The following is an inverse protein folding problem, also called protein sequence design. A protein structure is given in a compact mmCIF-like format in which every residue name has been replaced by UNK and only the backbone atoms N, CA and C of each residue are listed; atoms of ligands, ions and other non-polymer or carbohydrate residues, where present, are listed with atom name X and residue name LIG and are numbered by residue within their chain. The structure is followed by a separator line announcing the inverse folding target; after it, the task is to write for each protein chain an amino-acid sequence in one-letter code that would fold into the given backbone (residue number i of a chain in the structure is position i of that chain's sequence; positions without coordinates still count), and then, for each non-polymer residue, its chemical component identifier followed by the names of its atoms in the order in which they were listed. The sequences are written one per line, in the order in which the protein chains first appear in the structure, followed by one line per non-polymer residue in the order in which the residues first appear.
data_IF_314967036762
#
_entry.id   IF_314967036762
#
_cell.length_a   1.000
_cell.length_b   1.000
_cell.length_c   1.000
_cell.angle_alpha   90.00
_cell.angle_beta   90.00
_cell.angle_gamma   90.00
#
_symmetry.space_group_name_H-M   'P 1'
#
loop_
_entity.id
_entity.type
_entity.pdbx_description
1 polymer ?
#
# COMPACT_ATOMS: atom_id res chain seq x y z
N UNK A 1 16.46 13.74 -0.44
CA UNK A 1 15.34 13.24 0.56
C UNK A 1 14.40 12.73 0.71
N UNK A 2 15.04 11.09 0.85
CA UNK A 2 14.33 9.78 0.92
C UNK A 2 14.33 9.12 2.52
N UNK A 3 12.94 8.91 2.85
CA UNK A 3 12.88 7.62 4.54
C UNK A 3 13.18 8.67 5.94
N UNK A 4 11.65 9.58 5.68
CA UNK A 4 12.04 10.34 6.75
C UNK A 4 10.77 10.27 7.62
N UNK A 5 10.40 8.81 7.62
CA UNK A 5 8.90 8.22 8.41
C UNK A 5 9.16 7.60 9.33
N UNK A 6 10.21 7.41 9.91
CA UNK A 6 10.19 6.14 10.91
C UNK A 6 11.79 6.83 12.28
N UNK A 7 12.01 7.85 12.10
CA UNK A 7 12.87 8.51 13.23
C UNK A 7 12.34 9.53 14.21
N UNK A 8 10.48 9.25 14.12
CA UNK A 8 10.33 9.84 15.05
C UNK A 8 9.24 9.22 16.16
N UNK A 9 9.95 8.62 16.77
CA UNK A 9 9.57 7.50 17.90
C UNK A 9 10.46 8.02 18.79
N UNK A 10 10.58 9.04 19.48
CA UNK A 10 10.77 9.59 20.53
C UNK A 10 10.44 10.29 21.80
N UNK A 11 9.40 9.82 22.69
CA UNK A 11 8.75 10.64 23.74
C UNK A 11 8.37 11.76 23.13
N UNK A 12 6.95 11.76 24.15
CA UNK A 12 5.95 12.83 24.03
C UNK A 12 5.81 12.50 25.42
N UNK A 13 6.21 13.18 26.53
CA UNK A 13 5.84 13.38 28.08
C UNK A 13 4.57 14.35 28.08
N UNK A 14 3.03 14.04 28.03
CA UNK A 14 2.11 14.95 27.78
C UNK A 14 1.85 15.49 29.29
N UNK A 15 2.60 16.52 29.62
CA UNK A 15 1.77 17.88 30.70
C UNK A 15 0.61 18.25 30.44
N UNK A 16 -0.39 17.38 31.30
CA UNK A 16 -1.58 17.92 31.44
C UNK A 16 -2.04 19.11 31.93
N UNK A 17 -2.33 20.24 31.39
CA UNK A 17 -2.27 21.92 32.08
C UNK A 17 -3.70 21.50 32.11
N UNK A 18 -4.54 21.53 33.29
CA UNK A 18 -5.84 21.81 33.28
C UNK A 18 -6.07 22.99 33.29
N UNK A 19 -6.78 23.29 32.64
CA UNK A 19 -7.18 24.85 32.32
C UNK A 19 -8.65 24.68 32.03
N UNK A 20 -9.76 24.78 33.05
CA UNK A 20 -10.97 25.04 32.91
C UNK A 20 -11.54 26.15 32.74
N UNK A 21 -12.24 26.04 31.53
CA UNK A 21 -13.19 26.84 31.39
C UNK A 21 -14.66 26.10 31.32
N UNK A 22 -15.90 26.70 31.62
CA UNK A 22 -17.07 26.64 30.64
C UNK A 22 -18.05 25.79 31.31
N UNK A 23 -19.03 25.71 31.46
CA UNK A 23 -20.58 24.63 31.60
C UNK A 23 -21.01 24.57 30.19
N UNK A 24 -20.66 23.96 29.39
CA UNK A 24 -22.19 23.12 28.37
C UNK A 24 -21.49 22.43 27.81
N UNK A 25 -20.55 21.28 27.94
CA UNK A 25 -19.99 20.63 27.05
C UNK A 25 -21.05 19.18 27.32
N UNK A 26 -21.85 18.80 27.36
CA UNK A 26 -22.68 17.66 26.49
C UNK A 26 -22.03 16.91 25.89
N UNK A 27 -21.38 15.77 26.24
CA UNK A 27 -20.47 14.78 24.91
C UNK A 27 -21.78 14.81 24.24
N UNK A 28 -21.33 15.37 22.89
CA UNK A 28 -21.64 14.65 21.76
C UNK A 28 -22.37 13.67 21.55
N UNK A 29 -23.20 13.02 21.49
CA UNK A 29 -24.11 11.99 20.88
C UNK A 29 -23.15 10.70 20.31
N UNK A 30 -22.95 9.82 21.09
CA UNK A 30 -22.34 8.51 20.86
C UNK A 30 -22.44 8.12 18.85
N UNK A 31 -23.86 8.60 18.57
CA UNK A 31 -24.04 8.41 17.22
C UNK A 31 -24.26 9.56 16.48
N UNK A 32 -23.24 10.83 16.77
CA UNK A 32 -23.41 11.96 15.97
C UNK A 32 -21.78 12.07 15.26
N UNK A 33 -21.68 12.34 13.76
CA UNK A 33 -20.23 12.00 13.09
C UNK A 33 -19.85 13.63 12.98
N UNK A 34 -18.34 13.18 13.90
CA UNK A 34 -17.84 14.52 13.90
C UNK A 34 -16.91 14.93 13.02
N UNK A 35 -16.62 15.89 13.07
CA UNK A 35 -16.11 16.78 11.74
C UNK A 35 -14.86 16.01 11.49
N UNK A 36 -14.20 15.48 10.26
CA UNK A 36 -13.11 15.00 9.77
C UNK A 36 -11.87 15.85 10.32
N UNK A 37 -10.61 15.16 10.87
CA UNK A 37 -9.11 15.86 11.06
C UNK A 37 -7.87 14.86 9.84
N UNK A 38 -7.01 15.25 9.22
CA UNK A 38 -6.07 15.23 8.46
C UNK A 38 -5.39 14.40 9.70
N UNK A 39 -5.01 14.81 10.77
CA UNK A 39 -4.19 14.11 11.94
C UNK A 39 -4.85 13.04 12.02
N UNK A 40 -6.43 13.00 12.29
CA UNK A 40 -7.08 12.07 13.18
C UNK A 40 -7.45 10.63 11.89
N UNK A 41 -6.94 10.94 11.06
CA UNK A 41 -7.22 10.20 9.45
C UNK A 41 -5.94 9.18 9.23
N UNK A 42 -4.52 10.46 9.59
CA UNK A 42 -3.50 9.77 9.30
C UNK A 42 -3.11 9.07 10.22
N UNK A 43 -3.49 9.19 11.50
CA UNK A 43 -3.11 8.27 12.89
C UNK A 43 -4.05 7.16 12.75
N UNK A 44 -5.45 6.82 12.27
CA UNK A 44 -5.66 5.75 11.95
C UNK A 44 -4.96 4.93 10.74
N UNK A 45 -4.72 5.62 9.67
CA UNK A 45 -3.83 4.54 8.94
C UNK A 45 -2.49 4.12 9.66
N UNK A 46 -1.61 4.64 10.25
CA UNK A 46 -0.51 4.59 10.82
C UNK A 46 -0.62 3.29 12.13
N UNK A 47 -1.81 3.39 12.72
CA UNK A 47 -2.23 2.66 13.49
C UNK A 47 -2.42 1.12 12.67
N UNK A 48 -3.15 1.39 11.64
CA UNK A 48 -3.50 0.19 11.04
C UNK A 48 -2.20 -0.12 10.49
N UNK A 49 -1.35 0.25 9.72
CA UNK A 49 0.11 -0.14 9.57
C UNK A 49 0.93 -0.75 10.20
N UNK A 50 0.71 -0.36 11.52
CA UNK A 50 1.87 -0.84 12.96
C UNK A 50 1.05 -2.03 13.66
N UNK A 51 -0.41 -2.19 13.22
CA UNK A 51 -0.50 -3.80 13.67
C UNK A 51 -0.35 -4.53 12.74
N UNK A 52 0.35 -4.34 11.68
CA UNK A 52 0.86 -5.47 10.96
C UNK A 52 2.26 -5.77 10.77
N UNK A 53 3.05 -5.00 11.76
CA UNK A 53 4.56 -5.38 12.01
C UNK A 53 4.79 -6.23 12.32
N UNK A 54 5.72 -6.43 12.08
CA UNK A 54 6.20 -8.31 12.46
C UNK A 54 7.85 -7.48 12.94
N UNK A 55 8.48 -8.01 13.80
CA UNK A 55 10.19 -7.79 14.13
C UNK A 55 10.60 -8.92 14.47
N UNK A 56 12.19 -9.29 13.95
CA UNK A 56 12.96 -10.21 14.85
C UNK A 56 14.59 -9.64 14.87
N UNK A 57 14.83 -9.60 15.80
CA UNK A 57 16.64 -9.61 16.11
C UNK A 57 17.33 -10.48 15.56
N UNK A 58 18.32 -10.48 14.78
CA UNK A 58 19.95 -11.08 14.88
C UNK A 58 20.71 -10.77 14.73
N UNK A 59 21.93 -11.56 14.87
CA UNK A 59 23.64 -11.07 14.24
C UNK A 59 23.43 -10.93 13.06
N UNK A 60 23.75 -9.95 12.55
CA UNK A 60 24.14 -9.61 10.61
C UNK A 60 25.25 -10.46 10.44
N UNK A 61 26.23 -10.78 11.29
CA UNK A 61 27.28 -12.13 11.04
C UNK A 61 27.11 -13.37 10.60
N UNK A 62 25.56 -13.68 11.29
CA UNK A 62 24.95 -15.05 10.89
C UNK A 62 23.82 -14.92 10.26
N UNK A 63 23.75 -13.72 10.03
CA UNK A 63 21.64 -14.29 9.02
C UNK A 63 20.63 -14.19 9.69
N UNK A 64 19.43 -14.45 8.83
CA UNK A 64 18.59 -14.63 9.54
C UNK A 64 17.89 -15.69 8.32
N UNK A 65 16.78 -17.09 8.83
CA UNK A 65 15.67 -17.20 8.35
C UNK A 65 14.27 -16.56 9.27
N UNK A 66 14.17 -15.96 8.57
CA UNK A 66 12.67 -15.36 9.40
C UNK A 66 11.83 -15.83 8.47
N UNK A 67 10.74 -16.12 9.42
CA UNK A 67 8.99 -17.01 8.83
C UNK A 67 8.15 -16.11 8.77
N UNK A 68 6.90 -15.38 8.48
CA UNK A 68 6.10 -14.18 8.63
C UNK A 68 4.85 -15.14 9.24
N UNK A 69 3.74 -14.11 9.96
CA UNK A 69 2.96 -14.73 10.42
C UNK A 69 1.80 -15.49 9.38
N UNK A 70 1.88 -14.92 8.20
CA UNK A 70 1.41 -15.66 7.14
C UNK A 70 2.11 -16.70 6.42
N UNK A 71 3.01 -16.79 6.37
CA UNK A 71 4.06 -17.95 5.84
C UNK A 71 4.87 -17.43 5.03
N UNK A 72 4.94 -15.97 4.43
CA UNK A 72 6.19 -15.73 3.82
C UNK A 72 7.51 -15.97 4.41
N UNK A 73 8.69 -16.48 3.67
CA UNK A 73 10.12 -16.82 4.20
C UNK A 73 10.81 -15.20 3.87
N UNK A 74 11.83 -15.41 4.51
CA UNK A 74 12.88 -13.97 4.15
C UNK A 74 14.44 -14.55 4.62
N UNK A 75 14.91 -14.45 3.73
CA UNK A 75 16.30 -15.27 4.04
C UNK A 75 17.58 -14.29 3.65
N UNK A 76 18.35 -14.03 4.71
CA UNK A 76 19.32 -13.08 4.80
C UNK A 76 20.47 -13.74 5.08
N UNK A 77 21.45 -13.83 4.03
CA UNK A 77 22.50 -14.67 4.31
C UNK A 77 23.54 -13.75 5.21
N UNK A 78 24.97 -14.46 5.57
CA UNK A 78 25.99 -14.24 6.75
C UNK A 78 26.97 -13.46 5.94
N UNK A 79 26.92 -12.05 6.69
CA UNK A 79 27.82 -10.42 6.60
C UNK A 79 27.21 -9.83 4.97
N UNK A 80 25.90 -9.96 5.08
CA UNK A 80 25.25 -9.74 3.93
C UNK A 80 24.34 -8.45 4.07
N UNK A 81 24.89 -7.57 5.67
CA UNK A 81 24.21 -5.95 5.40
C UNK A 81 25.80 -5.41 5.45
N UNK A 82 25.15 -3.88 4.95
CA UNK A 82 26.05 -2.78 5.36
C UNK A 82 25.59 -1.63 5.80
N UNK A 83 26.09 -0.72 6.14
CA UNK A 83 25.56 0.66 6.23
C UNK A 83 25.90 1.20 4.77
N UNK A 84 25.12 2.26 5.11
CA UNK A 84 24.85 3.40 3.78
C UNK A 84 25.93 3.77 2.76
N UNK A 85 27.63 3.51 3.56
CA UNK A 85 28.65 3.84 2.98
C UNK A 85 28.97 2.81 2.68
N UNK A 86 28.54 1.27 2.73
CA UNK A 86 29.29 0.10 2.24
C UNK A 86 29.81 -0.51 3.19
N UNK A 87 30.25 0.23 4.77
CA UNK A 87 31.07 -0.59 5.61
C UNK A 87 30.25 -1.94 6.23
N UNK A 88 30.74 -3.16 6.34
CA UNK A 88 29.77 -4.53 6.96
C UNK A 88 29.45 -4.04 8.40
N UNK A 89 28.34 -4.65 8.29
CA UNK A 89 27.27 -4.67 9.63
C UNK A 89 27.47 -6.04 10.47
N UNK A 90 28.36 -5.91 11.42
CA UNK A 90 28.15 -7.01 12.20
C UNK A 90 27.96 -6.43 13.77
N UNK A 91 27.09 -8.14 14.31
CA UNK A 91 26.66 -7.99 15.51
C UNK A 91 24.73 -7.55 15.83
N UNK A 92 24.13 -7.18 16.63
CA UNK A 92 22.99 -7.36 16.73
C UNK A 92 21.93 -6.25 15.97
N UNK A 93 21.37 -6.65 14.77
CA UNK A 93 20.55 -5.83 13.98
C UNK A 93 18.43 -6.34 14.14
N UNK A 94 17.65 -5.48 13.87
CA UNK A 94 16.25 -5.77 13.60
C UNK A 94 15.82 -5.65 12.39
N UNK A 95 15.37 -6.49 12.35
CA UNK A 95 14.30 -6.51 10.54
C UNK A 95 13.36 -6.05 11.33
N UNK A 96 12.32 -5.30 10.94
CA UNK A 96 11.30 -5.06 10.56
C UNK A 96 10.50 -5.39 8.81
N UNK A 97 8.90 -6.10 8.94
CA UNK A 97 8.48 -6.78 8.18
C UNK A 97 7.00 -6.64 8.20
N UNK A 98 6.33 -6.27 7.13
CA UNK A 98 4.58 -6.34 7.18
C UNK A 98 4.68 -7.02 5.57
N UNK A 99 3.52 -7.90 5.48
CA UNK A 99 2.60 -8.37 4.66
C UNK A 99 1.24 -8.02 4.62
N UNK A 100 0.82 -7.70 3.41
CA UNK A 100 -0.03 -7.32 3.05
C UNK A 100 -1.16 -8.57 1.47
N UNK A 101 -2.22 -9.37 1.50
CA UNK A 101 -2.61 -9.42 0.46
C UNK A 101 -4.12 -8.95 0.41
N UNK A 102 -4.63 -9.12 1.58
CA UNK A 102 -6.37 -8.22 1.18
C UNK A 102 -6.47 -6.40 0.83
N UNK A 103 -7.41 -6.51 0.56
CA UNK A 103 -8.12 -5.38 0.02
C UNK A 103 -8.16 -4.45 1.72
N UNK A 104 -8.90 -4.98 2.38
CA UNK A 104 -9.39 -4.11 3.78
C UNK A 104 -7.86 -3.88 4.15
N UNK A 105 -7.05 -4.45 4.35
CA UNK A 105 -5.67 -3.96 5.11
C UNK A 105 -5.10 -3.28 4.31
N UNK A 106 -5.08 -3.16 2.71
CA UNK A 106 -4.82 -2.17 1.82
C UNK A 106 -5.28 -1.29 2.00
N UNK A 107 -6.61 -0.96 2.11
CA UNK A 107 -7.48 0.34 2.57
C UNK A 107 -6.96 1.52 3.84
N UNK A 108 -7.39 0.33 4.87
CA UNK A 108 -7.31 1.22 5.88
C UNK A 108 -5.47 1.73 6.46
N UNK A 109 -4.67 0.86 5.77
CA UNK A 109 -2.97 1.37 5.73
C UNK A 109 -2.48 2.16 4.61
N UNK A 110 -3.82 2.77 3.81
CA UNK A 110 -3.37 3.28 2.52
C UNK A 110 -2.10 2.80 1.62
N UNK A 111 -1.98 1.19 0.59
CA UNK A 111 -1.43 0.76 0.27
C UNK A 111 -2.21 0.01 -0.91
N UNK A 112 -2.88 1.13 -1.81
CA UNK A 112 -3.16 0.95 -3.05
C UNK A 112 -2.60 0.36 -4.00
N UNK A 113 -3.04 -0.49 -4.90
CA UNK A 113 -2.26 -0.82 -6.04
C UNK A 113 -2.07 -0.47 -7.20
N UNK A 114 -1.55 0.55 -7.76
CA UNK A 114 -1.13 1.74 -8.13
C UNK A 114 0.38 1.39 -9.14
N UNK A 115 0.41 0.97 -10.28
CA UNK A 115 1.60 0.96 -11.17
C UNK A 115 1.82 1.40 -12.07
N UNK A 116 2.91 2.08 -11.96
CA UNK A 116 3.20 3.12 -13.16
C UNK A 116 3.59 2.21 -14.54
N UNK A 117 2.96 2.94 -15.27
CA UNK A 117 3.32 2.21 -16.85
C UNK A 117 4.49 2.84 -17.85
N UNK A 118 5.19 2.23 -18.53
CA UNK A 118 6.11 2.93 -19.09
C UNK A 118 5.86 4.55 -19.96
N UNK A 119 4.45 5.11 -19.84
CA UNK A 119 4.30 6.58 -20.26
C UNK A 119 4.61 7.38 -18.79
N UNK A 120 4.19 6.83 -17.88
CA UNK A 120 4.54 7.27 -16.52
C UNK A 120 2.88 7.31 -15.75
N UNK A 121 2.05 6.60 -16.28
CA UNK A 121 0.61 6.90 -15.77
C UNK A 121 0.23 5.76 -14.95
N UNK A 122 -0.61 5.97 -14.06
CA UNK A 122 -0.57 5.06 -13.17
C UNK A 122 -1.58 4.23 -13.30
N UNK A 123 -1.42 3.04 -13.16
CA UNK A 123 -2.83 1.98 -13.81
C UNK A 123 -3.21 0.45 -12.59
N UNK A 124 -4.17 0.54 -12.50
CA UNK A 124 -4.47 -0.62 -11.05
C UNK A 124 -3.63 -2.16 -11.32
N UNK A 125 -3.33 -2.08 -10.11
CA UNK A 125 -2.40 -3.87 -10.56
C UNK A 125 -3.26 -4.99 -9.92
N UNK A 126 -3.45 -5.98 -9.93
CA UNK A 126 -3.80 -7.47 -9.47
C UNK A 126 -2.70 -7.77 -8.53
N UNK A 127 -2.96 -7.82 -6.99
CA UNK A 127 -1.83 -8.46 -6.22
C UNK A 127 -1.42 -9.86 -6.54
N UNK A 128 -0.07 -10.37 -6.12
CA UNK A 128 -0.15 -11.79 -5.64
C UNK A 128 0.77 -11.55 -4.22
N UNK A 129 0.89 -10.55 -3.56
CA UNK A 129 0.94 -10.21 -2.16
C UNK A 129 2.37 -9.02 -2.08
N UNK A 130 1.79 -7.96 -0.99
CA UNK A 130 2.40 -6.79 -1.00
C UNK A 130 3.04 -6.61 0.34
N UNK A 131 4.55 -6.12 0.29
CA UNK A 131 5.77 -6.45 1.67
C UNK A 131 6.17 -5.42 2.01
N UNK A 132 6.51 -4.90 2.91
CA UNK A 132 7.88 -4.02 3.17
C UNK A 132 9.13 -4.76 4.31
N UNK A 133 10.17 -4.48 4.01
CA UNK A 133 11.24 -5.14 4.59
C UNK A 133 12.23 -3.60 5.14
N UNK A 134 12.25 -3.54 6.13
CA UNK A 134 13.82 -2.63 6.98
C UNK A 134 14.66 -3.66 7.10
N UNK A 135 15.84 -3.39 7.80
CA UNK A 135 16.59 -3.49 8.76
C UNK A 135 17.42 -2.11 9.31
N UNK A 136 17.29 -2.62 10.69
CA UNK A 136 18.32 -0.93 11.27
C UNK A 136 19.35 -1.82 12.40
N UNK A 137 20.45 -1.19 12.63
CA UNK A 137 21.50 -1.39 13.72
C UNK A 137 21.05 -0.13 14.92
N UNK A 138 20.67 -0.76 15.54
CA UNK A 138 20.02 0.34 16.88
C UNK A 138 19.04 1.84 15.87
N UNK A 139 19.39 2.77 15.62
CA UNK A 139 18.72 3.75 15.09
C UNK A 139 18.80 4.18 13.48
N UNK A 140 19.79 2.66 13.05
CA UNK A 140 20.76 3.58 11.53
C UNK A 140 19.95 2.15 11.48
N UNK A 141 19.64 2.72 9.86
CA UNK A 141 19.29 2.02 8.81
C UNK A 141 19.96 1.50 7.91
N UNK A 142 20.37 0.13 7.67
CA UNK A 142 21.13 -1.10 7.06
C UNK A 142 20.74 -1.21 5.59
N UNK A 143 21.60 -1.25 4.54
CA UNK A 143 21.03 -2.11 3.96
C UNK A 143 21.77 -3.29 2.80
N UNK A 144 21.02 -4.15 2.13
CA UNK A 144 21.91 -5.74 1.66
C UNK A 144 23.04 -4.94 1.22
N UNK A 145 24.12 -5.80 1.29
CA UNK A 145 25.28 -6.18 0.57
C UNK A 145 25.22 -6.80 -1.08
N UNK A 146 24.39 -8.18 -0.83
CA UNK A 146 23.95 -8.87 -2.10
C UNK A 146 22.27 -9.14 -2.35
N UNK A 147 22.03 -10.01 -2.93
CA UNK A 147 20.39 -10.50 -2.64
C UNK A 147 20.24 -10.94 -1.70
N UNK A 148 19.50 -10.36 -0.95
CA UNK A 148 17.91 -11.50 -0.63
C UNK A 148 17.00 -12.52 -1.04
N UNK A 149 16.44 -13.72 -0.36
CA UNK A 149 15.87 -14.34 -1.00
C UNK A 149 14.31 -14.28 -0.60
N UNK A 150 12.88 -14.15 -1.05
CA UNK A 150 11.71 -13.97 -0.17
C UNK A 150 11.43 -15.43 -0.86
N UNK A 151 10.36 -15.77 0.15
CA UNK A 151 9.53 -16.65 -1.22
C UNK A 151 7.66 -16.63 -0.36
N UNK A 152 6.85 -16.42 -1.06
CA UNK A 152 5.50 -16.06 -0.54
C UNK A 152 4.55 -17.30 -1.63
N UNK A 153 3.72 -17.84 -0.56
CA UNK A 153 2.58 -18.96 -0.59
C UNK A 153 1.70 -18.27 -1.42
N UNK A 154 1.52 -18.07 -2.98
CA UNK A 154 0.27 -18.08 -3.75
C UNK A 154 -1.22 -17.86 -3.60
N UNK A 155 -1.28 -19.17 -2.48
CA UNK A 155 -2.78 -19.65 -2.49
C UNK A 155 -3.26 -18.27 -1.15
N UNK A 156 -2.48 -17.09 -0.90
CA UNK A 156 -3.64 -15.83 -0.80
C UNK A 156 -3.72 -15.27 -1.51
N UNK A 157 -3.60 -15.23 -2.80
CA UNK A 157 -4.25 -14.51 -3.69
C UNK A 157 -4.70 -15.27 -4.88
N UNK A 158 -4.94 -16.61 -4.47
CA UNK A 158 -5.73 -16.96 -5.44
C UNK A 158 -5.01 -18.03 -6.24
N UNK A 159 -3.63 -18.52 -5.75
CA UNK A 159 -2.57 -19.72 -6.47
C UNK A 159 -1.47 -18.36 -7.56
N UNK A 160 -0.69 -19.39 -7.95
CA UNK A 160 -0.17 -18.89 -9.08
C UNK A 160 -0.77 -18.08 -10.05
N UNK A 161 0.18 -16.75 -10.50
CA UNK A 161 -0.50 -16.16 -11.55
C UNK A 161 0.72 -15.92 -12.52
N UNK A 162 1.04 -16.71 -13.37
CA UNK A 162 2.41 -16.76 -14.31
C UNK A 162 2.61 -15.46 -15.03
N UNK A 163 1.85 -14.31 -15.04
CA UNK A 163 1.67 -13.09 -15.56
C UNK A 163 2.40 -11.91 -14.45
N UNK A 164 2.39 -12.51 -13.36
CA UNK A 164 3.65 -11.66 -12.37
C UNK A 164 4.67 -11.21 -12.64
N UNK A 165 4.86 -9.79 -12.07
CA UNK A 165 6.24 -9.05 -12.23
C UNK A 165 6.87 -8.60 -10.71
N UNK A 166 7.78 -8.38 -10.47
CA UNK A 166 8.24 -7.41 -9.12
C UNK A 166 7.86 -6.09 -9.36
N UNK A 167 7.56 -5.41 -8.33
CA UNK A 167 7.57 -3.69 -8.20
C UNK A 167 8.47 -3.48 -6.99
N UNK A 168 8.75 -2.36 -7.14
CA UNK A 168 8.98 -1.11 -5.92
C UNK A 168 8.52 -0.59 -5.62
N UNK A 169 7.90 0.11 -4.52
CA UNK A 169 7.07 0.59 -4.08
C UNK A 169 7.87 2.10 -3.48
N UNK A 170 6.81 3.65 -4.03
CA UNK A 170 7.51 4.41 -4.07
C UNK A 170 6.43 5.66 -3.16
N UNK A 171 6.89 5.98 -1.64
CA UNK A 171 5.61 6.48 -1.06
C UNK A 171 6.05 8.27 -1.67
N UNK A 172 5.42 9.10 -2.09
CA UNK A 172 5.41 10.59 -2.58
C UNK A 172 5.47 11.43 -1.07
N UNK A 173 5.41 12.20 -1.26
CA UNK A 173 5.72 13.39 -0.16
C UNK A 173 4.13 13.76 0.69
N UNK A 174 2.75 13.42 -0.19
CA UNK A 174 1.61 13.16 0.62
C UNK A 174 0.98 11.68 1.16
N UNK A 175 2.35 10.47 0.99
CA UNK A 175 1.97 9.77 1.78
C UNK A 175 1.24 8.91 0.89
N UNK A 176 1.11 8.58 -0.57
CA UNK A 176 0.71 7.66 -1.62
C UNK A 176 1.85 6.78 -1.63
N UNK A 177 1.13 6.12 -2.09
CA UNK A 177 2.49 4.29 -2.68
C UNK A 177 1.72 4.34 -4.27
N UNK A 178 3.22 4.84 -5.07
CA UNK A 178 2.74 4.04 -6.53
C UNK A 178 3.96 2.89 -6.57
N UNK A 179 3.42 2.23 -7.67
CA UNK A 179 4.85 0.85 -7.65
C UNK A 179 5.21 1.11 -9.10
N UNK A 180 6.48 0.73 -8.72
CA UNK A 180 7.73 0.99 -10.21
C UNK A 180 7.87 -0.58 -10.54
N UNK A 181 7.82 -0.83 -11.98
CA UNK A 181 8.56 -2.08 -12.17
C UNK A 181 9.77 -1.99 -11.31
N UNK A 182 10.39 -3.64 -11.10
CA UNK A 182 11.60 -4.06 -11.10
C UNK A 182 11.83 -4.38 -12.34
N UNK A 183 13.56 -3.17 -12.51
CA UNK A 183 14.45 -4.14 -13.48
C UNK A 183 15.37 -4.91 -13.02
N UNK A 184 15.62 -5.78 -13.55
CA UNK A 184 17.17 -6.54 -13.19
C UNK A 184 17.60 -6.30 -14.15
N UNK A 185 18.89 -5.50 -13.69
CA UNK A 185 20.21 -5.42 -14.72
C UNK A 185 21.23 -6.45 -14.42
N UNK A 186 20.63 -7.80 -14.14
CA UNK A 186 21.61 -8.95 -14.39
C UNK A 186 22.45 -8.68 -15.44
N UNK A 187 23.28 -7.68 -15.71
CA UNK A 187 24.74 -7.73 -16.92
C UNK A 187 24.28 -8.30 -17.85
N UNK A 188 23.26 -8.17 -18.93
CA UNK A 188 22.94 -7.51 -19.78
C UNK A 188 22.97 -5.95 -19.43
N UNK A 189 23.84 -5.46 -20.65
CA UNK A 189 24.03 -4.13 -20.22
C UNK A 189 22.73 -3.26 -20.53
N UNK A 190 22.74 -1.94 -19.76
CA UNK A 190 21.52 -0.87 -20.39
C UNK A 190 21.35 -1.38 -21.52
N UNK A 191 19.95 -1.89 -21.66
CA UNK A 191 19.44 -2.16 -23.38
C UNK A 191 19.37 -0.96 -23.81
N UNK A 192 20.14 -0.03 -24.28
CA UNK A 192 19.90 0.83 -25.44
C UNK A 192 19.62 1.09 -26.22
N UNK A 193 18.80 1.47 -26.99
CA UNK A 193 17.51 1.34 -28.22
C UNK A 193 19.00 1.78 -29.10
N UNK A 194 20.10 2.11 -28.40
CA UNK A 194 21.81 2.40 -29.53
C UNK A 194 21.83 4.15 -29.04
N UNK A 195 20.91 4.93 -28.44
CA UNK A 195 20.73 6.41 -28.65
C UNK A 195 20.47 7.15 -27.15
N UNK A 196 21.01 6.21 -25.98
CA UNK A 196 20.97 6.46 -24.61
C UNK A 196 19.39 6.49 -24.54
N UNK A 197 19.24 5.64 -24.56
CA UNK A 197 17.49 5.59 -24.35
C UNK A 197 17.06 4.00 -23.72
N UNK A 198 16.80 4.12 -22.48
CA UNK A 198 16.13 3.08 -21.64
C UNK A 198 15.25 1.81 -22.61
N UNK A 199 15.08 0.90 -22.66
CA UNK A 199 14.55 0.00 -23.87
C UNK A 199 13.72 -0.86 -22.79
N UNK A 200 12.75 -0.65 -22.27
CA UNK A 200 11.57 -1.69 -21.73
C UNK A 200 11.63 -2.98 -22.71
N UNK A 201 12.37 -4.20 -22.21
CA UNK A 201 12.16 -5.20 -22.45
C UNK A 201 10.93 -6.11 -21.71
N UNK A 202 9.89 -6.43 -22.17
CA UNK A 202 9.05 -7.37 -21.39
C UNK A 202 9.90 -8.42 -21.90
N UNK A 203 10.11 -9.18 -20.32
CA UNK A 203 10.34 -10.43 -19.91
C UNK A 203 11.68 -11.01 -18.91
N UNK A 204 12.54 -10.54 -18.71
CA UNK A 204 13.58 -10.95 -17.84
C UNK A 204 13.34 -10.42 -16.77
N UNK A 205 12.41 -11.95 -16.06
CA UNK A 205 12.41 -11.84 -14.63
C UNK A 205 12.92 -11.65 -13.65
N UNK A 206 12.80 -10.62 -13.28
CA UNK A 206 13.56 -9.87 -11.93
C UNK A 206 13.48 -10.42 -10.52
N UNK A 207 14.49 -11.52 -11.03
CA UNK A 207 14.77 -12.35 -9.93
C UNK A 207 13.59 -13.37 -9.47
N UNK A 208 12.33 -13.05 -9.66
CA UNK A 208 11.24 -13.80 -9.65
C UNK A 208 11.23 -15.15 -10.81
N UNK A 209 10.69 -16.11 -9.47
CA UNK A 209 10.36 -17.14 -10.14
C UNK A 209 9.20 -17.76 -9.65
N UNK A 210 8.43 -19.10 -10.69
CA UNK A 210 7.56 -19.66 -9.77
C UNK A 210 7.32 -20.87 -9.31
N UNK A 211 7.31 -21.22 -8.94
CA UNK A 211 7.35 -22.82 -8.07
C UNK A 211 5.81 -23.72 -7.97
N UNK A 212 5.12 -24.10 -8.84
CA UNK A 212 4.45 -25.07 -8.88
C UNK A 212 4.14 -26.50 -8.54
N UNK A 213 5.02 -26.78 -7.64
CA UNK A 213 5.55 -27.92 -6.78
C UNK A 213 4.76 -27.31 -5.33
N UNK A 214 5.25 -26.27 -5.00
CA UNK A 214 5.04 -25.50 -3.37
C UNK A 214 3.79 -24.52 -3.78
N UNK A 215 3.37 -23.72 -4.72
CA UNK A 215 2.37 -22.71 -5.09
C UNK A 215 3.11 -21.52 -4.71
N UNK A 216 4.13 -21.43 -4.83
CA UNK A 216 5.02 -20.60 -4.53
C UNK A 216 5.36 -19.23 -5.69
N UNK A 217 5.51 -18.07 -5.26
CA UNK A 217 6.30 -16.44 -5.85
C UNK A 217 7.85 -17.03 -5.06
N UNK A 218 9.17 -17.22 -5.78
CA UNK A 218 10.42 -17.50 -5.00
C UNK A 218 11.03 -15.95 -5.55
N UNK A 219 11.46 -14.87 -5.01
CA UNK A 219 12.36 -14.27 -5.67
C UNK A 219 13.35 -13.90 -4.70
N UNK A 220 14.65 -12.93 -5.79
CA UNK A 220 15.93 -12.47 -4.76
C UNK A 220 15.70 -10.95 -5.24
N UNK A 221 15.96 -10.15 -4.43
CA UNK A 221 16.22 -8.31 -4.26
C UNK A 221 17.18 -7.96 -4.05
N UNK A 222 17.41 -6.78 -4.17
CA UNK A 222 18.94 -6.32 -3.00
C UNK A 222 18.50 -5.24 -3.18
N UNK A 223 17.39 -4.78 -2.84
CA UNK A 223 16.89 -3.51 -2.02
C UNK A 223 15.99 -3.50 -1.18
N UNK A 224 15.81 -2.99 0.33
CA UNK A 224 14.67 -2.74 1.01
C UNK A 224 13.81 -1.92 1.23
N UNK A 225 12.44 -1.69 1.34
CA UNK A 225 11.79 -1.41 0.89
C UNK A 225 10.30 -2.00 0.80
N UNK A 226 9.18 -1.23 0.13
CA UNK A 226 8.11 -1.90 0.03
C UNK A 226 8.18 -2.83 -1.78
N UNK A 227 8.02 -3.76 -1.14
CA UNK A 227 8.33 -5.00 -2.91
C UNK A 227 6.80 -5.30 -3.23
N UNK A 228 6.48 -5.80 -4.19
CA UNK A 228 4.64 -6.13 -4.50
C UNK A 228 5.62 -7.60 -5.98
N UNK A 229 4.48 -8.45 -5.81
CA UNK A 229 4.53 -9.06 -6.57
C UNK A 229 3.09 -9.45 -7.62
N UNK A 230 3.06 -8.08 -8.50
CA UNK A 230 2.03 -8.21 -9.15
C UNK A 230 1.66 -7.56 -10.74
N UNK A 231 0.56 -7.94 -11.69
CA UNK A 231 0.54 -7.52 -12.67
C UNK A 231 -0.11 -5.81 -12.80
N UNK A 232 0.11 -5.65 -14.16
CA UNK A 232 -1.59 -5.03 -14.63
C UNK A 232 -2.81 -5.51 -14.78
N UNK A 233 -3.91 -4.80 -14.80
CA UNK A 233 -5.01 -5.45 -15.24
C UNK A 233 -5.20 -5.57 -16.31
N UNK A 234 -5.82 -7.20 -17.41
CA UNK A 234 -6.00 -7.36 -18.27
C UNK A 234 -7.38 -6.57 -18.51
N UNK A 235 -7.45 -5.33 -19.63
CA UNK A 235 -8.59 -4.82 -19.76
C UNK A 235 -8.68 -4.51 -20.79
N UNK A 236 -9.57 -5.02 -21.93
CA UNK A 236 -9.62 -4.65 -23.23
C UNK A 236 -10.64 -3.60 -23.47
N UNK A 237 -11.92 -3.49 -22.67
CA UNK A 237 -13.17 -2.85 -22.87
C UNK A 237 -12.66 -1.26 -23.04
N UNK A 238 -13.60 -0.73 -23.32
CA UNK A 238 -13.93 1.56 -23.02
C UNK A 238 -13.76 1.60 -21.70
N UNK A 239 -12.72 2.71 -21.58
CA UNK A 239 -12.27 2.71 -20.09
C UNK A 239 -12.43 4.80 -20.23
N UNK A 240 -13.26 4.97 -19.04
CA UNK A 240 -13.73 6.43 -18.88
C UNK A 240 -13.40 6.85 -17.46
N UNK A 241 -13.60 8.06 -17.15
CA UNK A 241 -12.95 9.04 -16.32
C UNK A 241 -14.49 8.91 -15.14
N UNK A 242 -14.18 8.63 -13.79
CA UNK A 242 -15.30 8.46 -13.10
C UNK A 242 -14.78 9.89 -11.88
N UNK A 243 -16.04 10.87 -11.32
CA UNK A 243 -16.47 11.29 -10.22
C UNK A 243 -17.11 10.93 -9.43
N UNK A 244 -16.41 10.84 -7.93
CA UNK A 244 -17.00 10.25 -6.83
C UNK A 244 -17.10 12.01 -5.84
N UNK A 245 -18.40 11.94 -5.79
CA UNK A 245 -18.83 13.83 -5.03
C UNK A 245 -18.75 13.27 -3.37
N UNK A 246 -18.39 14.15 -2.43
CA UNK A 246 -18.58 13.72 -1.34
C UNK A 246 -19.31 14.94 -0.35
N UNK A 247 -19.40 14.44 0.75
CA UNK A 247 -19.83 15.94 1.88
C UNK A 247 -19.07 16.76 1.98
N UNK A 248 -19.65 17.74 1.95
CA UNK A 248 -18.20 19.45 2.31
C UNK A 248 -17.71 18.83 3.65
N UNK A 249 -17.82 18.72 4.07
CA UNK A 249 -16.19 18.60 5.11
C UNK A 249 -15.17 17.25 4.84
N UNK A 250 -15.16 16.54 3.68
CA UNK A 250 -14.60 15.28 3.52
C UNK A 250 -13.79 16.12 2.10
N UNK A 251 -12.10 15.73 1.85
CA UNK A 251 -11.45 16.29 0.44
C UNK A 251 -10.17 15.19 0.85
N UNK A 252 -9.09 15.74 0.14
CA UNK A 252 -7.98 14.65 -0.03
C UNK A 252 -6.90 14.34 1.41
N UNK A 253 -7.20 15.44 2.29
CA UNK A 253 -6.28 15.50 3.41
C UNK A 253 -6.82 14.94 4.17
N UNK A 254 -8.02 14.45 4.41
CA UNK A 254 -8.95 13.77 5.69
C UNK A 254 -9.72 12.62 5.02
N UNK A 255 -10.29 12.06 3.68
CA UNK A 255 -10.47 10.98 3.42
C UNK A 255 -9.91 10.17 1.90
N UNK A 256 -10.25 9.08 2.03
CA UNK A 256 -9.83 8.60 0.39
C UNK A 256 -10.66 7.78 -0.25
N UNK A 257 -10.39 7.68 -1.57
CA UNK A 257 -11.64 6.80 -1.97
C UNK A 257 -10.88 5.53 -3.10
N UNK A 258 -11.75 4.87 -2.45
CA UNK A 258 -11.01 2.97 -3.07
C UNK A 258 -12.03 3.00 -4.12
N UNK A 259 -11.42 1.90 -5.49
CA UNK A 259 -11.75 0.84 -6.02
C UNK A 259 -12.01 -0.32 -6.04
N UNK A 260 -12.73 -0.86 -5.49
CA UNK A 260 -12.59 -2.64 -4.77
C UNK A 260 -13.51 -3.13 -6.51
N UNK A 261 -12.89 -3.88 -7.25
CA UNK A 261 -13.41 -4.76 -8.69
C UNK A 261 -13.73 -5.68 -8.46
N UNK A 262 -15.27 -5.97 -8.47
CA UNK A 262 -15.91 -7.53 -7.69
C UNK A 262 -15.18 -8.91 -8.27
N UNK A 263 -15.04 -9.03 -9.87
CA UNK A 263 -14.09 -9.87 -10.47
C UNK A 263 -12.40 -9.92 -10.32
N UNK A 264 -11.98 -8.84 -9.53
CA UNK A 264 -10.60 -9.04 -9.49
C UNK A 264 -10.59 -8.49 -7.52
N UNK A 265 -10.92 -9.92 -6.69
CA UNK A 265 -10.29 -9.62 -5.24
C UNK A 265 -8.96 -9.54 -5.14
N UNK A 266 -7.73 -9.65 -5.58
CA UNK A 266 -6.22 -8.97 -5.36
C UNK A 266 -6.32 -7.74 -5.96
N UNK A 267 -7.25 -6.87 -6.11
CA UNK A 267 -7.30 -5.67 -6.77
C UNK A 267 -7.77 -4.24 -5.72
N UNK A 268 -6.90 -3.23 -5.60
CA UNK A 268 -7.85 -2.49 -5.26
C UNK A 268 -7.12 -0.77 -5.46
N UNK A 269 -7.65 -0.32 -5.91
CA UNK A 269 -7.55 0.83 -6.42
C UNK A 269 -7.89 2.43 -5.72
N UNK A 270 -6.97 3.26 -5.92
CA UNK A 270 -7.26 4.65 -5.15
C UNK A 270 -7.36 5.43 -6.46
N UNK A 271 -8.73 6.66 -6.03
CA UNK A 271 -8.86 7.84 -6.54
C UNK A 271 -7.52 8.90 -6.49
N UNK A 272 -6.86 9.74 -7.06
CA UNK A 272 -5.91 10.03 -6.76
C UNK A 272 -5.85 11.39 -7.12
N UNK A 273 -6.76 11.99 -7.58
CA UNK A 273 -7.12 13.48 -7.78
C UNK A 273 -8.56 13.52 -6.99
N UNK A 274 -8.35 15.01 -6.24
CA UNK A 274 -9.61 15.58 -5.56
C UNK A 274 -9.23 16.97 -6.28
N UNK A 275 -10.87 17.23 -7.10
CA UNK A 275 -11.33 18.56 -7.66
C UNK A 275 -11.84 19.49 -6.10
N UNK A 276 -10.92 20.94 -5.54
CA UNK A 276 -11.26 21.37 -4.56
C UNK A 276 -12.40 22.25 -4.77
N UNK A 277 -12.85 22.71 -6.34
CA UNK A 277 -13.45 23.96 -6.80
C UNK A 277 -14.90 23.08 -6.69
N UNK A 278 -15.02 21.31 -6.86
CA UNK A 278 -16.48 21.03 -7.37
C UNK A 278 -16.71 19.85 -6.51
N UNK A 279 -15.45 19.67 -5.52
CA UNK A 279 -15.85 18.78 -4.37
C UNK A 279 -16.07 17.24 -4.42
N UNK A 280 -14.88 16.94 -5.67
CA UNK A 280 -14.98 15.37 -5.52
C UNK A 280 -13.54 14.77 -5.74
N UNK A 281 -13.58 13.12 -5.87
CA UNK A 281 -12.69 12.42 -5.51
C UNK A 281 -12.48 11.77 -7.36
N UNK A 282 -11.44 11.76 -7.95
CA UNK A 282 -11.26 11.41 -9.27
C UNK A 282 -9.66 10.96 -9.58
N UNK A 283 -10.14 10.08 -10.80
CA UNK A 283 -8.57 9.57 -11.16
C UNK A 283 -7.67 10.35 -12.54
N UNK A 284 -6.54 10.80 -12.58
CA UNK A 284 -5.94 11.03 -13.59
C UNK A 284 -6.47 10.90 -15.14
N UNK A 285 -6.48 9.54 -15.44
CA UNK A 285 -6.57 9.73 -16.59
C UNK A 285 -7.72 8.97 -17.56
N UNK A 286 -8.65 8.54 -16.93
CA UNK A 286 -9.54 7.99 -17.99
C UNK A 286 -9.41 6.29 -17.77
N UNK A 287 -8.89 5.96 -16.98
CA UNK A 287 -9.04 4.25 -16.79
C UNK A 287 -9.95 3.72 -15.94
N UNK A 288 -11.14 3.89 -15.60
CA UNK A 288 -11.68 2.98 -15.30
C UNK A 288 -12.90 2.25 -16.18
N UNK A 289 -12.67 0.81 -16.41
CA UNK A 289 -13.48 0.15 -17.48
C UNK A 289 -14.57 0.17 -17.09
N UNK A 290 -15.61 0.74 -17.78
CA UNK A 290 -17.14 0.79 -18.97
C UNK A 290 -17.68 -0.74 -18.59
N UNK A 291 -18.88 -0.63 -18.13
CA UNK A 291 -20.06 -1.96 -17.70
C UNK A 291 -19.21 -2.95 -16.62
N UNK A 292 -17.84 -2.56 -16.31
CA UNK A 292 -17.50 -3.06 -14.72
C UNK A 292 -18.39 -3.11 -13.54
N UNK A 293 -18.89 -3.79 -12.92
CA UNK A 293 -19.49 -3.81 -11.59
C UNK A 293 -18.33 -3.94 -10.12
N UNK A 294 -18.15 -2.57 -9.54
CA UNK A 294 -16.94 -2.46 -8.60
C UNK A 294 -17.92 -1.86 -7.47
N UNK A 295 -17.16 -1.78 -6.38
CA UNK A 295 -17.48 -1.00 -4.87
C UNK A 295 -16.52 0.57 -4.70
N UNK A 296 -17.63 1.12 -4.65
CA UNK A 296 -17.02 2.18 -4.28
C UNK A 296 -16.74 2.86 -2.70
N UNK A 297 -15.63 2.68 -2.18
CA UNK A 297 -15.13 2.45 -0.49
C UNK A 297 -14.72 4.20 -0.55
N UNK A 298 -15.25 4.76 0.18
CA UNK A 298 -15.22 6.16 0.83
C UNK A 298 -14.81 5.52 2.27
N UNK A 299 -13.60 6.27 2.65
CA UNK A 299 -12.92 6.14 4.38
C UNK A 299 -12.45 7.39 4.71
N UNK A 300 -12.82 7.61 5.84
CA UNK A 300 -12.46 8.82 6.39
C UNK A 300 -12.16 8.32 8.30
N UNK A 301 -11.81 9.68 9.13
CA UNK A 301 -12.56 9.57 10.54
C UNK A 301 -12.96 10.54 10.89
N UNK A 302 -13.77 9.89 12.18
CA UNK A 302 -14.55 10.49 13.10
C UNK A 302 -14.55 10.00 14.73
N UNK A 303 -14.09 10.97 15.49
CA UNK A 303 -13.47 10.47 16.65
C UNK A 303 -12.68 9.35 16.90
N UNK A 304 -11.78 9.22 16.31
CA UNK A 304 -10.66 7.74 16.14
C UNK A 304 -11.35 6.88 15.69
N UNK A 305 -12.41 6.32 14.94
CA UNK A 305 -13.01 5.34 14.24
C UNK A 305 -13.02 6.01 12.53
N UNK A 306 -12.79 4.69 12.02
CA UNK A 306 -13.04 5.23 11.15
C UNK A 306 -15.21 5.55 10.85
N UNK A 307 -14.69 6.40 9.43
CA UNK A 307 -16.40 6.70 9.11
C UNK A 307 -16.20 6.06 7.35
N UNK A 308 -17.00 5.63 6.56
CA UNK A 308 -16.82 4.72 5.47
C UNK A 308 -18.76 4.96 5.00
N UNK A 309 -18.14 4.56 3.66
CA UNK A 309 -19.50 4.13 2.92
C UNK A 309 -18.91 3.05 1.94
N UNK A 310 -19.70 2.19 1.55
CA UNK A 310 -19.39 1.38 0.41
C UNK A 310 -20.65 1.40 -0.43
N UNK A 311 -20.20 1.53 -1.73
CA UNK A 311 -21.67 1.98 -2.47
C UNK A 311 -21.46 1.04 -4.14
N UNK A 312 -21.91 -0.48 -4.34
CA UNK A 312 -21.52 -0.48 -5.41
C UNK A 312 -22.44 -0.67 -6.57
N UNK A 313 -21.75 -0.05 -7.74
CA UNK A 313 -21.94 0.22 -9.51
C UNK A 313 -21.91 0.07 -10.28
N UNK A 314 -22.50 -0.02 -11.10
CA UNK A 314 -22.05 -0.74 -12.47
C UNK A 314 -21.33 0.91 -12.97
N UNK A 315 -20.05 1.19 -13.57
CA UNK A 315 -20.01 2.08 -14.52
C UNK A 315 -20.21 1.94 -15.63
N UNK A 316 -20.52 3.57 -16.32
CA UNK A 316 -20.93 3.97 -17.00
C UNK A 316 -20.07 4.90 -17.83
N UNK A 317 -20.42 5.50 -19.04
CA UNK A 317 -19.47 6.75 -19.23
C UNK A 317 -19.59 8.25 -18.43
N UNK A 318 -18.59 8.86 -18.03
CA UNK A 318 -18.51 10.14 -17.54
C UNK A 318 -19.29 9.67 -16.12
N UNK A 319 -19.40 8.60 -15.44
CA UNK A 319 -20.40 8.08 -14.21
C UNK A 319 -19.45 8.82 -13.24
N UNK A 320 -20.89 9.84 -12.67
CA UNK A 320 -20.98 10.92 -11.55
C UNK A 320 -21.81 9.95 -10.56
N UNK A 321 -21.05 9.40 -9.29
CA UNK A 321 -21.37 8.32 -8.44
C UNK A 321 -20.91 9.50 -6.97
N UNK A 322 -22.66 9.85 -6.19
CA UNK A 322 -22.51 10.55 -5.07
C UNK A 322 -22.46 9.94 -4.06
N UNK A 323 -22.08 10.60 -2.88
CA UNK A 323 -21.78 10.10 -1.50
C UNK A 323 -22.28 10.66 -0.53
N UNK A 324 -23.64 10.56 0.01
CA UNK A 324 -24.44 11.32 0.62
C UNK A 324 -23.79 11.45 2.61
N UNK A 325 -24.30 12.31 3.41
CA UNK A 325 -23.98 12.17 4.24
C UNK A 325 -24.66 11.44 5.23
N UNK A 326 -25.34 11.01 4.29
CA UNK A 326 -26.58 9.87 5.43
C UNK A 326 -26.12 8.60 5.08
N UNK A 327 -25.11 8.17 4.18
CA UNK A 327 -24.62 7.06 3.77
C UNK A 327 -23.56 6.54 4.83
N UNK A 328 -22.92 7.75 5.26
CA UNK A 328 -22.01 7.08 5.95
C UNK A 328 -21.91 6.83 7.52
N UNK A 329 -21.49 5.53 7.84
CA UNK A 329 -21.49 4.91 9.05
C UNK A 329 -20.09 4.97 9.41
N UNK A 330 -20.09 4.86 11.13
CA UNK A 330 -18.98 4.65 11.59
C UNK A 330 -18.66 2.88 12.15
N UNK A 331 -17.16 2.67 12.01
CA UNK A 331 -16.71 1.54 12.26
C UNK A 331 -15.93 1.27 12.98
N UNK A 332 -15.31 -0.08 13.84
CA UNK A 332 -14.23 -0.05 14.19
C UNK A 332 -13.36 -0.86 12.79
N UNK A 333 -11.75 -0.62 13.05
CA UNK A 333 -10.92 -1.21 12.12
C UNK A 333 -10.87 -2.29 11.28
N UNK A 334 -10.95 -3.60 12.45
CA UNK A 334 -11.01 -4.99 11.91
C UNK A 334 -12.33 -5.05 11.26
N UNK A 335 -13.52 -4.54 12.15
CA UNK A 335 -14.94 -4.63 11.16
C UNK A 335 -14.91 -3.94 9.76
N UNK A 336 -14.33 -3.10 9.59
CA UNK A 336 -14.18 -2.37 8.34
C UNK A 336 -13.13 -3.13 7.23
N UNK A 337 -11.81 -4.03 7.79
CA UNK A 337 -11.43 -4.80 6.99
C UNK A 337 -12.20 -5.92 6.95
N UNK A 338 -12.52 -6.32 7.50
CA UNK A 338 -13.33 -8.28 7.04
C UNK A 338 -14.63 -6.92 6.21
N UNK A 339 -15.27 -6.01 6.67
CA UNK A 339 -15.95 -6.09 5.69
C UNK A 339 -15.95 -5.54 4.22
N UNK A 340 -14.22 -4.72 4.09
CA UNK A 340 -14.18 -4.78 2.81
C UNK A 340 -13.73 -6.19 1.98
N UNK A 341 -13.06 -6.84 2.29
CA UNK A 341 -12.54 -8.42 2.31
C UNK A 341 -13.98 -9.19 1.96
N UNK A 342 -14.94 -8.86 2.76
CA UNK A 342 -16.29 -9.99 2.34
C UNK A 342 -16.96 -9.14 0.96
N UNK A 343 -16.37 -8.22 0.35
CA UNK A 343 -16.62 -7.60 -0.82
C UNK A 343 -16.27 -8.55 -2.17
N UNK A 344 -17.53 -9.25 -2.77
CA UNK A 344 -17.49 -9.89 -3.87
C UNK A 344 -17.21 -9.08 -5.45
#
# INVERSE_FOLDING_TARGET
MKNLFFTQFSQILVVLSLTGCGKDDAPAPVDQLVMPTQAGFQMLRNQALSDLVQTQKFDAGEGVHFVSRKGTIVDIGQYELVDQLGNSIIGEVELTFIEIFDRGNMAVSNKPLMGRSNNGYLLPLVTGGQFFMQVTQGDQLVKPLNHYYVTVDAAHTGGLDMDMTLWQGEIDGTGNLAWNPVEIGLGSGEGDDGNGNPVWTDGDQAGLGFNPVTDTYDFFINEFGWTNVDRFTANSGLLTKIKVTVPAPYNETNAAVYLAYQDQPGLLAQLDLYNTNDQYFTEHFGFVPIGMTIHVIFASESNGQYVYSIKEVTIEEDHVINIEMTELERIGKDDLVDKINGLN
#
